data_IF_921355036253
#
_entry.id   IF_921355036253
#
_cell.length_a   1.000
_cell.length_b   1.000
_cell.length_c   1.000
_cell.angle_alpha   90.00
_cell.angle_beta   90.00
_cell.angle_gamma   90.00
#
_symmetry.space_group_name_H-M   'P 1'
#
loop_
_entity.id
_entity.type
_entity.pdbx_description
1 polymer ?
#
# COMPACT_ATOMS: atom_id res chain seq x y z
N UNK A 1 -15.51 4.48 -10.34
CA UNK A 1 -14.29 3.02 -10.18
C UNK A 1 -13.70 3.13 -8.86
N UNK A 2 -13.35 2.13 -7.93
CA UNK A 2 -13.16 2.30 -6.50
C UNK A 2 -11.70 1.69 -6.25
N UNK A 3 -10.60 2.29 -7.17
CA UNK A 3 -9.39 1.32 -7.21
C UNK A 3 -8.38 2.47 -7.13
N UNK A 4 -9.08 3.56 -6.22
CA UNK A 4 -7.52 4.61 -5.88
C UNK A 4 -7.55 4.65 -4.49
N UNK A 5 -6.80 4.77 -4.13
CA UNK A 5 -5.98 5.17 -2.96
C UNK A 5 -5.09 6.53 -2.70
N UNK A 6 -5.57 7.61 -1.65
CA UNK A 6 -5.20 9.22 -2.02
C UNK A 6 -4.53 8.74 -0.29
N UNK A 7 -2.68 8.99 -0.63
CA UNK A 7 -1.94 9.31 0.49
C UNK A 7 -1.16 10.57 0.69
N UNK A 8 -1.37 11.33 2.33
CA UNK A 8 -0.82 12.06 2.76
C UNK A 8 1.12 11.31 3.54
N UNK A 9 1.93 12.27 2.72
CA UNK A 9 3.06 11.98 3.56
C UNK A 9 3.61 13.01 4.43
N UNK A 10 4.34 12.45 5.51
CA UNK A 10 5.21 13.62 6.31
C UNK A 10 5.69 14.73 5.92
N UNK A 11 6.08 14.88 4.15
CA UNK A 11 6.41 15.94 3.74
C UNK A 11 5.38 16.58 3.26
N UNK A 12 4.02 16.44 3.78
CA UNK A 12 2.92 17.44 3.06
C UNK A 12 2.37 17.25 1.67
N UNK A 13 3.35 16.17 0.73
CA UNK A 13 2.56 15.48 -0.59
C UNK A 13 1.80 14.74 -0.67
N UNK A 14 1.02 15.06 -1.66
CA UNK A 14 0.01 14.57 -1.72
C UNK A 14 0.34 13.14 -2.75
N UNK A 15 -0.25 12.04 -2.75
CA UNK A 15 0.19 11.11 -4.18
C UNK A 15 -1.44 9.93 -3.94
N UNK A 16 -1.38 9.22 -5.10
CA UNK A 16 -2.29 8.41 -5.14
C UNK A 16 -1.73 7.01 -6.11
N UNK A 17 -2.39 6.38 -5.80
CA UNK A 17 -2.03 4.70 -6.15
C UNK A 17 -3.20 4.69 -6.55
N UNK A 18 -2.72 4.01 -8.05
CA UNK A 18 -3.91 3.58 -9.10
C UNK A 18 -3.72 1.87 -8.71
N UNK A 19 -4.66 0.86 -8.70
CA UNK A 19 -4.85 0.10 -8.29
C UNK A 19 -5.45 -1.11 -9.25
N UNK A 20 -5.25 -2.32 -9.51
CA UNK A 20 -5.97 -3.19 -10.80
C UNK A 20 -7.26 -2.95 -10.61
N UNK A 21 -7.85 -2.96 -9.09
CA UNK A 21 -9.65 -3.52 -8.74
C UNK A 21 -9.79 -3.18 -7.53
N UNK A 22 -10.92 -3.03 -7.19
CA UNK A 22 -11.48 -2.80 -5.56
C UNK A 22 -11.01 -4.14 -4.57
N UNK A 23 -10.93 -5.03 -5.25
CA UNK A 23 -10.32 -5.76 -4.37
C UNK A 23 -8.94 -5.87 -3.81
N UNK A 24 -8.18 -5.14 -4.92
CA UNK A 24 -6.58 -4.85 -4.38
C UNK A 24 -7.09 -3.78 -3.35
N UNK A 25 -7.27 -2.71 -2.95
CA UNK A 25 -7.37 -1.42 -2.25
C UNK A 25 -7.65 -2.37 -0.76
N UNK A 26 -9.02 -2.52 -1.09
CA UNK A 26 -9.14 -3.50 -0.04
C UNK A 26 -7.97 -4.25 0.97
N UNK A 27 -6.90 -5.45 0.08
CA UNK A 27 -5.68 -5.58 0.62
C UNK A 27 -4.94 -5.21 0.82
N UNK A 28 -4.87 -3.95 0.38
CA UNK A 28 -3.76 -3.10 0.41
C UNK A 28 -3.74 -1.77 1.88
N UNK A 29 -5.02 -1.54 1.99
CA UNK A 29 -5.36 -0.63 3.13
C UNK A 29 -5.50 -2.00 4.34
N UNK A 30 -5.59 -2.79 4.37
CA UNK A 30 -5.63 -4.00 5.50
C UNK A 30 -3.77 -4.17 5.73
N UNK A 31 -3.35 -4.43 4.70
CA UNK A 31 -1.62 -4.29 4.62
C UNK A 31 -1.13 -3.17 5.53
N UNK A 32 -1.13 -1.98 4.97
CA UNK A 32 -0.81 -0.68 5.13
C UNK A 32 -1.20 -0.24 6.57
N UNK A 33 -2.49 -0.81 7.29
CA UNK A 33 -3.00 -0.67 8.34
C UNK A 33 -2.21 -1.36 9.58
N UNK A 34 -2.45 -2.30 8.77
CA UNK A 34 -1.47 -3.29 10.04
C UNK A 34 -0.17 -2.56 10.23
N UNK A 35 0.62 -2.40 9.92
CA UNK A 35 1.55 -1.75 9.63
C UNK A 35 1.61 -0.54 10.10
N UNK A 36 1.06 0.39 10.01
CA UNK A 36 0.87 1.73 10.95
C UNK A 36 0.13 1.53 12.09
N UNK A 37 -0.68 0.60 12.83
CA UNK A 37 -1.15 0.14 14.32
C UNK A 37 0.21 -0.77 14.65
N UNK A 38 1.42 -0.98 13.61
CA UNK A 38 2.74 -1.79 14.70
C UNK A 38 2.23 -3.17 14.97
N UNK A 39 1.42 -3.71 14.46
CA UNK A 39 0.45 -5.28 14.29
C UNK A 39 1.76 -6.19 13.53
N UNK A 40 1.89 -6.20 12.59
CA UNK A 40 3.25 -5.98 11.61
C UNK A 40 4.40 -5.10 11.33
N UNK A 41 5.25 -5.74 10.73
CA UNK A 41 6.58 -4.65 10.18
C UNK A 41 6.41 -5.07 8.33
N UNK A 42 6.80 -4.30 7.84
CA UNK A 42 7.57 -4.66 6.37
C UNK A 42 9.07 -5.64 6.75
N UNK A 43 8.88 -6.81 5.68
CA UNK A 43 10.01 -7.64 6.24
C UNK A 43 10.47 -7.39 4.55
N UNK A 44 9.95 -7.05 3.76
CA UNK A 44 10.57 -7.46 2.66
C UNK A 44 9.64 -6.15 1.50
N UNK A 45 10.97 -5.54 0.49
CA UNK A 45 10.54 -5.16 -0.75
C UNK A 45 10.72 -5.54 -1.80
N UNK A 46 9.93 -6.25 -2.48
CA UNK A 46 10.77 -6.05 -4.20
C UNK A 46 10.15 -5.45 -5.09
N UNK A 47 11.13 -4.76 -5.90
CA UNK A 47 10.72 -3.94 -7.39
C UNK A 47 11.42 -5.17 -8.42
N UNK A 48 9.90 -5.90 -8.96
CA UNK A 48 10.04 -5.89 -10.17
C UNK A 48 10.05 -5.30 -11.56
N UNK A 49 9.95 -5.96 -12.66
CA UNK A 49 9.90 -4.84 -13.75
C UNK A 49 8.57 -4.04 -14.09
N UNK A 50 7.72 -4.47 -13.57
CA UNK A 50 6.34 -3.84 -13.70
C UNK A 50 5.56 -3.21 -12.75
N UNK A 51 6.18 -4.25 -11.27
CA UNK A 51 4.99 -4.21 -10.01
C UNK A 51 6.17 -3.95 -9.04
N UNK A 52 5.85 -4.12 -7.25
CA UNK A 52 5.90 -4.17 -6.44
C UNK A 52 5.59 -5.01 -5.72
N UNK A 53 6.36 -5.92 -5.23
CA UNK A 53 5.78 -6.71 -4.18
C UNK A 53 6.40 -6.51 -2.46
N UNK A 54 5.22 -6.15 -1.44
CA UNK A 54 5.06 -6.11 -0.13
C UNK A 54 5.28 -7.09 0.62
N UNK A 55 5.89 -7.46 1.60
CA UNK A 55 6.04 -8.54 2.44
C UNK A 55 5.64 -8.03 3.79
N UNK A 56 4.95 -8.65 4.93
CA UNK A 56 4.53 -8.32 6.55
C UNK A 56 4.73 -9.53 7.22
N UNK A 57 5.01 -8.99 8.50
CA UNK A 57 5.44 -10.53 8.93
C UNK A 57 5.55 -9.62 10.37
#
# INVERSE_FOLDING_TARGET
>A
VNNEIVISLKDKSAHSVLLKDDHQVEVFVDFIQSVIEKEHKVLKLDVLENSVKLTKG
#
